data_IF_347277197189
#
_entry.id   IF_347277197189
#
_cell.length_a   1.000
_cell.length_b   1.000
_cell.length_c   1.000
_cell.angle_alpha   90.00
_cell.angle_beta   90.00
_cell.angle_gamma   90.00
#
_symmetry.space_group_name_H-M   'P 1'
#
loop_
_entity.id
_entity.type
_entity.pdbx_description
1 polymer ?
#
# COMPACT_ATOMS: atom_id res chain seq x y z
N UNK A 1 -22.50 15.07 20.81
CA UNK A 1 -22.43 14.36 19.48
C UNK A 1 -21.20 13.60 19.43
N UNK A 2 -21.18 12.39 18.71
CA UNK A 2 -19.52 11.44 18.96
C UNK A 2 -18.61 11.63 18.45
N UNK A 3 -17.61 12.27 18.82
CA UNK A 3 -16.25 12.21 18.33
C UNK A 3 -15.80 11.55 17.10
N UNK A 4 -16.47 10.63 16.52
CA UNK A 4 -15.83 10.32 15.05
C UNK A 4 -15.15 11.24 14.47
N UNK A 5 -13.72 11.11 14.45
CA UNK A 5 -12.72 12.30 14.04
C UNK A 5 -13.35 13.02 12.48
N UNK A 6 -12.95 13.98 12.29
CA UNK A 6 -13.07 14.55 10.67
C UNK A 6 -12.23 13.75 9.85
N UNK A 7 -10.73 12.89 10.65
CA UNK A 7 -10.08 12.87 9.04
C UNK A 7 -11.43 11.09 9.35
N UNK A 8 -11.68 10.14 9.71
CA UNK A 8 -12.12 8.97 9.86
C UNK A 8 -13.41 9.28 8.27
N UNK A 9 -14.11 10.13 9.02
CA UNK A 9 -15.27 10.26 7.75
C UNK A 9 -14.68 10.92 6.11
N UNK A 10 -13.28 11.83 6.36
CA UNK A 10 -13.09 11.78 5.00
C UNK A 10 -12.51 10.45 4.16
N UNK A 11 -12.51 9.56 4.91
CA UNK A 11 -11.45 8.18 4.23
C UNK A 11 -12.55 7.45 4.35
N UNK A 12 -13.67 7.31 4.74
CA UNK A 12 -15.10 6.10 4.61
C UNK A 12 -15.41 6.21 2.81
N UNK A 13 -15.54 5.36 2.54
CA UNK A 13 -16.12 5.01 1.30
C UNK A 13 -15.19 4.74 0.52
N UNK A 14 -13.86 5.55 0.65
CA UNK A 14 -12.31 5.52 -0.13
C UNK A 14 -12.02 4.27 -0.76
N UNK A 15 -11.49 4.39 -2.18
CA UNK A 15 -10.57 3.58 -2.49
C UNK A 15 -9.67 3.94 -2.72
N UNK A 16 -8.36 2.89 -2.34
CA UNK A 16 -6.97 3.52 -1.48
C UNK A 16 -6.16 2.97 -2.20
N UNK A 17 -5.16 2.76 -3.57
CA UNK A 17 -4.01 2.56 -3.93
C UNK A 17 -3.05 2.91 -3.35
N UNK A 18 -1.79 1.59 -2.72
CA UNK A 18 -0.91 1.54 -1.94
C UNK A 18 -0.04 1.13 -3.03
N UNK A 19 1.22 1.48 -3.22
CA UNK A 19 2.26 0.89 -3.94
C UNK A 19 3.04 0.40 -3.00
N UNK A 20 4.05 -0.89 -2.88
CA UNK A 20 5.30 -1.12 -2.22
C UNK A 20 4.84 -1.77 -0.95
N UNK A 21 3.65 -2.22 -0.68
CA UNK A 21 2.72 -2.11 0.72
C UNK A 21 3.05 -3.61 0.95
N UNK A 22 4.08 -4.50 0.24
CA UNK A 22 4.40 -5.89 1.34
C UNK A 22 5.53 -5.62 2.22
N UNK A 23 5.30 -4.14 2.82
CA UNK A 23 7.02 -4.16 3.89
C UNK A 23 7.09 -2.68 4.51
N UNK A 24 7.52 -2.13 5.31
CA UNK A 24 8.07 -0.98 5.70
C UNK A 24 7.06 -0.05 5.48
N UNK A 25 7.53 0.92 5.20
CA UNK A 25 6.55 2.49 5.45
C UNK A 25 4.89 2.10 4.73
N UNK A 26 4.99 1.40 3.45
CA UNK A 26 4.01 1.16 2.97
C UNK A 26 2.60 -0.04 3.42
N UNK A 27 3.66 -1.12 4.04
CA UNK A 27 2.57 -2.33 5.39
C UNK A 27 1.81 -1.09 6.20
N UNK A 28 2.66 -0.01 7.01
CA UNK A 28 2.22 0.75 8.12
C UNK A 28 1.47 1.45 7.55
N UNK A 29 1.74 2.19 6.18
CA UNK A 29 0.51 3.03 5.74
C UNK A 29 -1.02 2.37 5.43
N UNK A 30 -0.66 1.30 5.38
CA UNK A 30 -2.01 0.87 4.86
C UNK A 30 -2.72 0.11 6.37
N UNK A 31 -2.18 -0.42 7.39
CA UNK A 31 -2.56 -0.47 8.65
C UNK A 31 -2.82 0.80 9.12
N UNK A 32 -2.63 2.40 8.92
CA UNK A 32 -2.95 3.15 9.76
C UNK A 32 -3.84 3.72 9.05
N UNK A 33 -4.30 3.31 7.41
CA UNK A 33 -5.52 3.78 7.16
C UNK A 33 -6.88 3.01 7.24
N UNK A 34 -6.75 1.92 7.79
CA UNK A 34 -7.63 0.74 8.63
C UNK A 34 -7.53 0.82 9.73
N UNK A 35 -6.78 1.54 10.17
CA UNK A 35 -6.92 1.81 11.85
C UNK A 35 -8.11 3.27 11.91
N UNK A 36 -7.81 3.97 11.10
CA UNK A 36 -8.03 5.69 11.16
C UNK A 36 -9.82 5.48 10.53
N UNK A 37 -9.81 4.67 9.79
CA UNK A 37 -11.49 4.59 9.13
C UNK A 37 -11.70 3.21 9.28
N UNK A 38 -11.92 2.21 10.62
CA UNK A 38 -12.55 1.04 10.03
C UNK A 38 -13.89 0.54 9.67
N UNK A 39 -14.44 1.49 8.91
CA UNK A 39 -15.73 1.58 8.24
C UNK A 39 -15.84 1.55 6.94
N UNK A 40 -16.20 1.05 6.16
CA UNK A 40 -15.97 0.90 4.43
C UNK A 40 -15.42 1.55 3.91
N UNK A 41 -14.44 1.11 3.66
CA UNK A 41 -12.84 1.43 3.35
C UNK A 41 -12.39 0.32 2.62
N UNK A 42 -11.75 0.39 1.42
CA UNK A 42 -11.21 -0.17 0.78
C UNK A 42 -9.54 0.06 0.16
N UNK A 43 -8.99 -1.45 0.64
CA UNK A 43 -7.27 -0.74 0.15
C UNK A 43 -6.76 -1.85 -0.95
N UNK A 44 -6.23 -1.43 -1.91
CA UNK A 44 -5.78 -2.51 -2.81
C UNK A 44 -3.70 -2.17 -2.75
N UNK A 45 -3.74 -3.42 -2.06
CA UNK A 45 -2.23 -3.45 -1.55
C UNK A 45 -1.34 -3.77 -2.98
N UNK A 46 -0.51 -3.29 -3.53
CA UNK A 46 0.44 -3.70 -4.49
C UNK A 46 1.77 -3.80 -4.36
N UNK A 47 2.30 -4.70 -4.78
CA UNK A 47 3.87 -4.99 -4.49
C UNK A 47 4.29 -6.45 -5.18
N UNK A 48 5.61 -6.54 -5.87
CA UNK A 48 6.11 -7.76 -6.09
C UNK A 48 5.61 -9.66 -5.66
N UNK A 49 5.59 -9.28 -4.18
CA UNK A 49 5.87 -9.93 -3.35
C UNK A 49 4.35 -10.82 -2.90
N UNK A 50 3.52 -11.14 -3.75
CA UNK A 50 2.30 -11.67 -3.68
C UNK A 50 1.54 -12.17 -2.06
N UNK A 51 2.75 -13.21 -1.42
CA UNK A 51 2.96 -13.63 -0.08
C UNK A 51 2.50 -13.16 0.48
N UNK A 52 3.47 -12.04 0.91
CA UNK A 52 3.71 -11.01 1.82
C UNK A 52 2.35 -9.92 2.11
N UNK A 53 1.92 -9.62 0.73
CA UNK A 53 0.57 -8.78 0.73
C UNK A 53 -0.14 -9.55 1.20
N UNK A 54 -0.63 -11.19 0.90
CA UNK A 54 -1.67 -11.33 1.54
C UNK A 54 -1.91 -11.64 3.17
N UNK A 55 -0.48 -11.61 3.82
CA UNK A 55 -0.11 -11.74 5.07
C UNK A 55 -0.67 -10.05 6.01
N UNK A 56 -0.30 -9.40 5.16
CA UNK A 56 -0.48 -7.67 5.44
C UNK A 56 -1.93 -7.45 5.21
N UNK A 57 -2.75 -8.35 4.29
CA UNK A 57 -4.24 -8.18 4.37
C UNK A 57 -5.05 -8.72 5.42
N UNK A 58 -4.23 -9.92 5.81
CA UNK A 58 -4.75 -10.86 7.08
C UNK A 58 -4.69 -10.30 8.46
N UNK A 59 -3.55 -9.39 8.60
CA UNK A 59 -2.58 -8.51 9.91
C UNK A 59 -3.99 -7.35 9.92
N UNK A 60 -4.53 -6.75 8.81
CA UNK A 60 -5.46 -5.75 8.60
C UNK A 60 -6.98 -6.21 9.09
N UNK A 61 -7.44 -7.56 8.11
CA UNK A 61 -8.41 -8.06 8.41
C UNK A 61 -8.58 -7.78 10.17
N UNK A 62 -7.77 -9.06 10.89
CA UNK A 62 -7.27 -9.17 12.13
C UNK A 62 -7.77 -7.79 13.16
N UNK A 63 -6.99 -6.80 12.65
CA UNK A 63 -7.14 -5.41 13.57
C UNK A 63 -8.53 -4.68 13.10
N UNK A 64 -8.94 -4.79 12.21
CA UNK A 64 -10.17 -3.84 11.76
C UNK A 64 -11.57 -4.47 11.62
N UNK A 65 -11.32 -5.74 11.17
CA UNK A 65 -12.46 -6.56 11.05
C UNK A 65 -12.95 -6.51 9.31
N UNK A 66 -14.29 -6.77 9.13
CA UNK A 66 -14.90 -6.85 8.01
C UNK A 66 -15.16 -5.70 7.42
N UNK A 67 -15.15 -4.31 8.16
CA UNK A 67 -15.15 -3.15 7.48
C UNK A 67 -14.39 -2.49 6.57
N UNK A 68 -13.03 -3.00 6.41
CA UNK A 68 -12.40 -2.53 5.53
C UNK A 68 -11.83 -3.80 5.06
N UNK A 69 -12.21 -3.57 3.82
CA UNK A 69 -12.16 -4.18 2.26
C UNK A 69 -10.61 -4.81 1.57
N UNK A 70 -9.61 -5.41 2.09
CA UNK A 70 -8.38 -5.45 1.45
C UNK A 70 -8.07 -6.52 0.36
N UNK A 71 -7.49 -6.11 -1.28
CA UNK A 71 -7.09 -6.60 -2.59
C UNK A 71 -5.78 -6.52 -2.57
N UNK A 72 -5.24 -8.08 -2.71
CA UNK A 72 -3.91 -7.99 -3.01
C UNK A 72 -3.82 -7.84 -3.95
N UNK A 73 -2.87 -7.24 -4.90
CA UNK A 73 -2.72 -7.33 -5.97
C UNK A 73 -1.52 -7.10 -6.35
N UNK A 74 -0.50 -8.67 -7.02
CA UNK A 74 0.93 -8.64 -7.71
C UNK A 74 1.37 -7.21 -9.00
N UNK A 75 2.18 -6.69 -8.27
CA UNK A 75 2.35 -5.83 -9.36
C UNK A 75 3.71 -5.31 -9.16
N UNK A 76 4.33 -4.73 -10.70
CA UNK A 76 5.44 -4.61 -10.41
C UNK A 76 5.93 -2.68 -11.32
N UNK A 77 5.50 -2.36 -10.48
CA UNK A 77 5.22 -0.81 -10.90
C UNK A 77 6.58 -0.02 -11.95
N UNK A 78 7.71 -1.10 -12.30
CA UNK A 78 9.12 -0.86 -12.88
C UNK A 78 8.50 -1.23 -14.30
N UNK A 79 6.92 -1.80 -14.54
CA UNK A 79 6.84 -2.02 -16.16
C UNK A 79 5.33 -1.72 -16.47
N UNK A 80 5.77 -0.71 -17.42
CA UNK A 80 4.34 0.10 -17.87
C UNK A 80 2.99 -1.32 -18.35
N UNK A 81 3.44 -2.03 -19.21
CA UNK A 81 2.56 -3.50 -19.35
C UNK A 81 2.02 -3.59 -18.38
N UNK A 82 2.10 -4.11 -17.59
CA UNK A 82 1.50 -4.06 -15.77
C UNK A 82 0.73 -3.33 -15.41
N UNK A 83 0.95 -1.97 -15.84
CA UNK A 83 0.03 -0.81 -15.49
C UNK A 83 -0.68 0.07 -16.14
N UNK A 84 -0.32 -0.48 -17.33
CA UNK A 84 -1.61 -0.31 -18.43
C UNK A 84 -2.85 -0.84 -18.16
N UNK A 85 -2.44 -2.80 -17.71
CA UNK A 85 -3.68 -3.52 -17.45
C UNK A 85 -4.18 -3.83 -15.56
N UNK A 86 -3.21 -2.82 -14.72
CA UNK A 86 -3.68 -2.81 -13.62
C UNK A 86 -5.04 -2.63 -13.62
N UNK A 87 -5.52 -1.32 -13.65
CA UNK A 87 -7.07 -0.93 -13.63
C UNK A 87 -7.74 -1.68 -14.13
N UNK A 88 -8.26 -1.81 -15.45
CA UNK A 88 -8.75 -2.79 -15.79
C UNK A 88 -8.98 -3.91 -15.50
N UNK A 89 -7.41 -4.91 -14.48
CA UNK A 89 -7.78 -6.25 -14.08
C UNK A 89 -8.42 -6.46 -12.70
N UNK A 90 -8.76 -5.20 -12.02
CA UNK A 90 -9.40 -5.16 -10.53
C UNK A 90 -10.97 -5.29 -10.45
N UNK A 91 -11.09 -5.79 -9.81
CA UNK A 91 -13.19 -6.17 -9.75
C UNK A 91 -13.57 -4.63 -9.57
N UNK A 92 -15.03 -5.09 -10.16
CA UNK A 92 -15.48 -3.29 -10.56
C UNK A 92 -16.16 -2.44 -8.56
N UNK A 93 -15.81 -3.42 -7.68
CA UNK A 93 -15.67 -2.22 -6.66
C UNK A 93 -14.62 -1.83 -6.26
N UNK A 94 -13.46 -1.94 -6.63
CA UNK A 94 -12.16 -1.68 -6.42
C UNK A 94 -12.30 -0.93 -8.12
N UNK A 95 -12.63 -0.68 -8.77
CA UNK A 95 -12.32 0.16 -10.15
C UNK A 95 -11.91 1.71 -9.97
N UNK A 96 -12.93 1.86 -9.42
CA UNK A 96 -13.00 3.63 -8.44
C UNK A 96 -12.16 3.93 -7.46
N UNK A 97 -10.69 4.72 -8.30
CA UNK A 97 -9.76 4.61 -7.23
C UNK A 97 -9.96 6.27 -6.76
N UNK A 98 -9.94 6.21 -5.48
CA UNK A 98 -9.78 8.02 -4.95
C UNK A 98 -8.26 8.22 -5.25
N UNK A 99 -7.15 7.48 -4.13
CA UNK A 99 -6.31 8.11 -3.39
C UNK A 99 -5.23 7.19 -3.98
N UNK A 100 -4.19 7.73 -4.65
CA UNK A 100 -2.72 6.79 -4.91
C UNK A 100 -1.87 7.28 -3.75
N UNK A 101 -1.04 6.30 -3.14
CA UNK A 101 -0.42 6.51 -2.45
C UNK A 101 1.52 5.56 -3.26
N UNK A 102 1.58 6.63 -4.12
CA UNK A 102 3.00 6.40 -4.82
C UNK A 102 4.35 6.19 -3.75
N UNK A 103 4.48 4.68 -3.33
CA UNK A 103 5.38 4.70 -1.77
C UNK A 103 6.33 3.54 -2.11
N UNK A 104 6.03 2.26 -3.38
CA UNK A 104 7.06 1.79 -4.38
C UNK A 104 8.35 2.36 -4.41
N UNK A 105 9.41 1.92 -3.37
CA UNK A 105 11.26 2.77 -4.52
C UNK A 105 11.69 1.43 -4.67
N UNK A 106 13.32 1.31 -5.09
CA UNK A 106 13.95 0.38 -4.75
C UNK A 106 15.66 1.23 -4.81
N UNK A 107 16.58 1.18 -3.39
CA UNK A 107 17.23 1.73 -3.55
C UNK A 107 18.70 0.39 -3.62
N UNK A 108 19.27 1.15 -4.34
CA UNK A 108 20.45 0.26 -5.22
C UNK A 108 21.57 0.94 -4.25
N UNK A 109 22.34 0.16 -3.34
CA UNK A 109 23.55 0.75 -2.83
C UNK A 109 24.70 0.07 -3.78
N UNK A 110 25.71 0.72 -4.26
CA UNK A 110 26.94 0.37 -4.77
C UNK A 110 27.64 0.72 -3.73
N UNK A 111 28.42 -0.69 -3.63
CA UNK A 111 29.00 -0.66 -2.66
C UNK A 111 30.71 0.21 -3.55
N UNK A 112 30.52 1.24 -2.80
CA UNK A 112 31.65 2.32 -2.84
C UNK A 112 32.72 2.10 -1.40
N UNK A 113 32.78 0.87 -1.25
CA UNK A 113 33.74 0.64 0.00
C UNK A 113 35.20 1.07 -0.55
N UNK A 114 35.61 1.82 -1.56
CA UNK A 114 37.07 2.46 -2.06
C UNK A 114 37.13 4.01 -2.03
N UNK A 115 35.97 4.68 -1.16
CA UNK A 115 36.10 6.09 -1.57
C UNK A 115 36.45 6.67 0.05
N UNK A 116 36.74 6.00 0.74
CA UNK A 116 36.77 6.81 2.20
C UNK A 116 38.29 6.23 2.45
N UNK A 117 38.58 5.54 2.37
CA UNK A 117 40.38 5.34 2.18
C UNK A 117 41.52 5.98 1.52
N UNK A 118 40.56 6.53 0.14
CA UNK A 118 41.50 7.57 -0.36
C UNK A 118 41.69 8.99 0.36
N UNK A 119 41.38 9.25 1.02
CA UNK A 119 41.46 10.35 1.86
C UNK A 119 41.62 10.77 3.64
N UNK A 120 42.37 9.42 3.63
CA UNK A 120 43.18 9.53 5.22
C UNK A 120 44.62 9.63 4.89
N UNK A 121 45.20 10.23 4.24
CA UNK A 121 46.71 10.49 4.53
C UNK A 121 46.72 11.96 4.82
#
# INVERSE_FOLDING_TARGET
MSSSSTIAKRLEGKTIVITGASSGIGKSIAKEFARTSPGNLKLILTARRINNLREVAAEIHQEAGDGVKVLPVQLDVSKPEEIEQFVPSLPDEFKDVDILVNNACVFIIHDHLHVCLAYAN
#
